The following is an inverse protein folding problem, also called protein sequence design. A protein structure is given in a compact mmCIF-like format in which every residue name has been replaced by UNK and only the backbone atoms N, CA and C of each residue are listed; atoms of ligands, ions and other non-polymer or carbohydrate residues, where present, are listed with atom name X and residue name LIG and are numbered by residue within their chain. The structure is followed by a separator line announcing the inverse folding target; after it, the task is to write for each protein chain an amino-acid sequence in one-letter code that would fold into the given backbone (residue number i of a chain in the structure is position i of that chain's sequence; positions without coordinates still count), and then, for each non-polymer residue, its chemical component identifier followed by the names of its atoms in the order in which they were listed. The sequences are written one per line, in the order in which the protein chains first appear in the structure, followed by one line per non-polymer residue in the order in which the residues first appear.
data_IF_395849483121
#
_entry.id   IF_395849483121
#
_cell.length_a   1.000
_cell.length_b   1.000
_cell.length_c   1.000
_cell.angle_alpha   90.00
_cell.angle_beta   90.00
_cell.angle_gamma   90.00
#
_symmetry.space_group_name_H-M   'P 1'
#
loop_
_entity.id
_entity.type
_entity.pdbx_description
1 polymer ?
#
# COMPACT_ATOMS: atom_id res chain seq x y z
N UNK A 1 -59.33 -11.89 -9.34
CA UNK A 1 -58.57 -11.79 -7.97
C UNK A 1 -58.34 -10.79 -7.84
N UNK A 2 -58.70 -10.04 -6.96
CA UNK A 2 -58.39 -8.47 -6.47
C UNK A 2 -56.90 -8.77 -6.41
N UNK A 3 -55.83 -7.77 -7.02
CA UNK A 3 -54.49 -7.08 -6.74
C UNK A 3 -54.18 -6.55 -5.56
N UNK A 4 -53.54 -6.48 -4.38
CA UNK A 4 -53.53 -5.80 -3.35
C UNK A 4 -52.72 -4.98 -3.79
N UNK A 5 -52.46 -3.55 -3.81
CA UNK A 5 -51.22 -3.07 -4.29
C UNK A 5 -50.52 -1.92 -2.73
N UNK A 6 -49.53 -1.81 -2.73
CA UNK A 6 -48.66 -1.62 -1.78
C UNK A 6 -47.67 -0.37 -2.09
N UNK A 7 -47.23 0.50 -1.24
CA UNK A 7 -46.47 1.74 -1.46
C UNK A 7 -44.90 1.32 -1.53
N UNK A 8 -44.38 2.04 -2.06
CA UNK A 8 -42.68 1.90 -2.20
C UNK A 8 -41.92 1.68 -0.87
N UNK A 9 -42.71 2.21 0.09
CA UNK A 9 -41.89 2.01 1.75
C UNK A 9 -42.13 0.64 1.86
N UNK A 10 -43.30 0.03 1.69
CA UNK A 10 -43.50 -1.35 2.44
C UNK A 10 -42.63 -2.36 1.59
N UNK A 11 -43.11 -2.21 0.27
CA UNK A 11 -41.77 -2.85 -0.93
C UNK A 11 -40.23 -3.04 -0.49
N UNK A 12 -39.97 -1.58 -0.07
CA UNK A 12 -38.36 -1.60 0.15
C UNK A 12 -37.82 -2.08 1.50
N UNK A 13 -38.85 -1.76 2.29
CA UNK A 13 -38.71 -3.28 3.80
C UNK A 13 -38.24 -4.01 3.42
N UNK A 14 -39.20 -5.27 2.80
CA UNK A 14 -39.29 -6.23 2.69
C UNK A 14 -38.44 -7.05 1.31
N UNK A 15 -37.53 -6.44 0.41
CA UNK A 15 -36.83 -6.06 -0.15
C UNK A 15 -35.10 -5.88 0.23
N UNK A 16 -35.29 -5.24 1.61
CA UNK A 16 -34.39 -4.64 2.21
C UNK A 16 -33.39 -3.51 0.64
N UNK A 17 -33.84 -2.50 0.41
CA UNK A 17 -34.01 -1.45 -0.39
C UNK A 17 -34.10 -0.38 0.13
N UNK A 18 -33.65 0.42 -0.65
CA UNK A 18 -34.36 2.16 -0.27
C UNK A 18 -35.32 2.40 -1.16
N UNK A 19 -36.31 3.47 -0.03
CA UNK A 19 -37.74 3.30 -0.92
C UNK A 19 -37.54 4.11 -2.12
N UNK A 20 -36.72 5.33 -2.37
CA UNK A 20 -35.68 5.63 -3.89
C UNK A 20 -35.36 5.24 -4.64
N UNK A 21 -34.83 3.63 -4.64
CA UNK A 21 -34.28 2.73 -5.37
C UNK A 21 -35.89 2.03 -5.51
N UNK A 22 -36.47 1.68 -5.29
CA UNK A 22 -38.26 0.98 -5.81
C UNK A 22 -38.50 2.19 -6.47
N UNK A 23 -38.68 3.13 -6.21
CA UNK A 23 -39.58 4.47 -7.04
C UNK A 23 -38.57 4.82 -8.22
N UNK A 24 -37.47 4.47 -8.53
CA UNK A 24 -36.67 4.36 -9.35
C UNK A 24 -36.88 3.33 -10.36
N UNK A 25 -36.98 2.06 -9.77
CA UNK A 25 -37.24 0.77 -10.93
C UNK A 25 -38.70 1.04 -11.57
N UNK A 26 -39.67 1.62 -10.45
CA UNK A 26 -41.19 1.54 -11.25
C UNK A 26 -40.76 2.97 -12.36
N UNK A 27 -40.21 3.95 -12.40
CA UNK A 27 -40.01 5.25 -13.40
C UNK A 27 -39.14 3.91 -14.46
N UNK A 28 -38.07 3.32 -14.48
CA UNK A 28 -37.55 2.49 -15.47
C UNK A 28 -38.43 1.06 -16.23
N UNK A 29 -39.60 1.32 -15.32
CA UNK A 29 -40.21 -0.29 -16.16
C UNK A 29 -40.06 -1.40 -15.72
N UNK A 30 -39.32 -1.19 -14.52
CA UNK A 30 -38.86 -2.48 -14.19
C UNK A 30 -39.76 -3.79 -13.28
N UNK A 31 -40.79 -2.82 -12.66
CA UNK A 31 -41.98 -3.51 -12.07
C UNK A 31 -43.21 -3.37 -12.67
N UNK A 32 -43.64 -5.13 -13.32
CA UNK A 32 -44.45 -4.63 -13.72
C UNK A 32 -46.00 -4.54 -13.24
N UNK A 33 -46.78 -3.69 -13.66
CA UNK A 33 -48.24 -3.35 -13.44
C UNK A 33 -48.04 -2.50 -11.95
N UNK A 34 -47.07 -1.78 -11.94
CA UNK A 34 -46.63 -0.68 -11.06
C UNK A 34 -47.11 0.95 -11.73
N UNK A 35 -48.23 1.54 -11.21
CA UNK A 35 -48.83 2.65 -11.70
C UNK A 35 -48.66 3.64 -10.57
N UNK A 36 -48.69 5.02 -11.36
CA UNK A 36 -48.79 6.32 -10.12
C UNK A 36 -49.85 6.82 -9.86
N UNK A 37 -50.09 7.22 -8.53
CA UNK A 37 -51.32 7.70 -8.07
C UNK A 37 -50.60 8.99 -7.42
N UNK A 38 -51.21 10.38 -7.86
CA UNK A 38 -51.10 11.27 -7.16
C UNK A 38 -49.11 11.14 -6.92
N UNK A 39 -48.93 11.39 -6.01
CA UNK A 39 -47.17 11.79 -5.34
C UNK A 39 -47.11 10.32 -5.23
N UNK A 40 -47.30 9.03 -5.62
CA UNK A 40 -47.22 7.39 -4.80
C UNK A 40 -47.09 6.86 -6.16
N UNK A 41 -46.12 6.04 -5.63
CA UNK A 41 -45.81 4.81 -6.64
C UNK A 41 -46.94 3.85 -6.06
N UNK A 42 -48.28 2.99 -6.71
CA UNK A 42 -48.70 1.72 -6.14
C UNK A 42 -48.26 0.60 -6.91
N UNK A 43 -47.54 -0.57 -6.18
CA UNK A 43 -46.60 -1.37 -6.90
C UNK A 43 -48.06 -2.87 -6.67
N UNK A 44 -47.93 -3.45 -7.32
CA UNK A 44 -48.39 -5.04 -7.37
C UNK A 44 -47.74 -5.77 -5.84
N UNK A 45 -48.68 -6.11 -5.10
CA UNK A 45 -47.75 -6.70 -3.78
C UNK A 45 -47.32 -8.11 -4.40
N UNK A 46 -47.69 -9.13 -5.39
CA UNK A 46 -47.29 -9.96 -5.61
C UNK A 46 -45.91 -10.43 -6.72
N UNK A 47 -45.27 -8.76 -6.75
CA UNK A 47 -44.75 -7.93 -7.93
C UNK A 47 -42.78 -8.86 -7.56
N UNK A 48 -42.32 -9.97 -8.30
CA UNK A 48 -41.29 -10.10 -8.55
C UNK A 48 -40.09 -9.52 -7.97
N UNK A 49 -39.46 -9.76 -7.74
CA UNK A 49 -37.68 -8.97 -6.90
C UNK A 49 -37.00 -9.10 -8.47
N UNK A 50 -36.74 -7.49 -9.05
CA UNK A 50 -36.18 -7.48 -10.42
C UNK A 50 -34.32 -8.58 -10.34
N UNK A 51 -34.23 -8.95 -11.13
CA UNK A 51 -33.20 -9.75 -11.36
C UNK A 51 -31.53 -8.84 -10.71
N UNK A 52 -31.70 -7.50 -11.40
CA UNK A 52 -30.60 -6.48 -10.81
C UNK A 52 -30.86 -5.66 -9.38
N UNK A 53 -31.56 -6.59 -8.84
CA UNK A 53 -31.36 -6.75 -7.68
C UNK A 53 -31.01 -7.46 -6.81
N UNK A 54 -31.21 -8.93 -7.83
CA UNK A 54 -30.38 -10.00 -7.05
C UNK A 54 -28.92 -10.39 -7.03
N UNK A 55 -28.34 -9.50 -8.16
CA UNK A 55 -27.00 -9.92 -8.51
C UNK A 55 -25.94 -8.82 -7.11
N UNK A 56 -26.38 -8.19 -6.33
CA UNK A 56 -25.98 -7.55 -5.54
C UNK A 56 -25.93 -8.36 -4.34
N UNK A 57 -26.73 -9.67 -4.13
CA UNK A 57 -26.46 -10.53 -3.06
C UNK A 57 -25.19 -11.23 -2.93
N UNK A 58 -24.12 -11.33 -3.84
CA UNK A 58 -22.94 -12.00 -3.82
C UNK A 58 -21.59 -11.07 -3.16
N UNK A 59 -21.47 -9.99 -3.55
CA UNK A 59 -20.47 -8.92 -3.06
C UNK A 59 -20.04 -8.41 -2.08
N UNK A 60 -21.41 -8.75 -0.67
CA UNK A 60 -21.22 -8.63 0.65
C UNK A 60 -21.55 -10.00 1.36
N UNK A 61 -19.82 -10.29 1.26
CA UNK A 61 -19.39 -11.78 2.36
C UNK A 61 -20.00 -11.05 3.57
N UNK A 62 -20.94 -12.05 4.08
CA UNK A 62 -21.70 -11.36 5.52
C UNK A 62 -20.08 -12.19 6.39
N UNK A 63 -19.68 -11.24 6.75
CA UNK A 63 -19.07 -11.40 7.89
C UNK A 63 -19.84 -11.54 8.80
N UNK A 64 -19.84 -11.81 10.14
CA UNK A 64 -20.62 -12.65 10.97
C UNK A 64 -21.16 -11.14 11.70
N UNK A 65 -22.49 -10.96 12.12
CA UNK A 65 -22.83 -9.62 12.23
C UNK A 65 -22.60 -9.13 13.89
N UNK A 66 -21.66 -10.21 14.70
CA UNK A 66 -21.05 -9.74 15.73
C UNK A 66 -19.89 -9.11 16.13
N UNK A 67 -19.36 -8.80 14.61
CA UNK A 67 -18.05 -7.56 14.22
C UNK A 67 -18.14 -6.30 14.09
N UNK A 68 -19.32 -6.70 13.47
CA UNK A 68 -19.86 -5.35 13.02
C UNK A 68 -20.17 -3.91 13.83
N UNK A 69 -19.96 -4.21 15.21
CA UNK A 69 -20.60 -2.93 15.89
C UNK A 69 -19.54 -2.53 17.22
N UNK A 70 -17.99 -2.27 16.38
CA UNK A 70 -17.30 -1.79 16.44
C UNK A 70 -16.79 -0.76 15.35
N UNK A 71 -17.10 0.34 15.12
CA UNK A 71 -16.36 1.31 13.78
C UNK A 71 -15.04 1.19 14.30
N UNK A 72 -14.26 0.43 13.35
CA UNK A 72 -13.37 0.79 13.07
C UNK A 72 -12.78 2.31 12.99
N UNK A 73 -11.75 2.83 14.04
CA UNK A 73 -11.13 4.39 13.97
C UNK A 73 -10.31 3.96 12.49
N UNK A 74 -10.58 5.38 11.14
CA UNK A 74 -10.17 6.35 10.62
C UNK A 74 -8.44 6.08 10.71
N UNK A 75 -7.54 5.49 10.33
CA UNK A 75 -6.25 5.81 10.21
C UNK A 75 -5.35 6.63 9.99
N UNK A 76 -5.85 7.95 11.28
CA UNK A 76 -5.11 9.03 10.94
C UNK A 76 -3.55 9.71 11.45
N UNK A 77 -2.65 9.70 11.06
CA UNK A 77 -1.61 9.71 11.22
C UNK A 77 -0.16 8.16 11.21
N UNK A 78 -0.99 7.47 10.88
CA UNK A 78 -0.34 5.94 10.76
C UNK A 78 -0.16 5.69 10.05
N UNK A 79 1.30 5.27 9.49
CA UNK A 79 2.37 5.01 8.04
C UNK A 79 2.40 3.33 8.75
N UNK A 80 2.04 2.33 9.21
CA UNK A 80 2.56 0.98 9.24
C UNK A 80 1.01 0.10 8.99
N UNK A 81 1.05 -0.36 7.58
CA UNK A 81 0.14 -1.11 7.53
C UNK A 81 -0.49 -2.21 7.82
N UNK A 82 0.97 -3.02 8.93
CA UNK A 82 0.45 -3.35 10.06
C UNK A 82 -0.67 -3.67 11.03
N UNK A 83 -0.52 -2.17 11.65
CA UNK A 83 -1.14 -1.43 12.15
C UNK A 83 -3.15 -1.46 12.03
N UNK A 84 -2.94 -0.90 10.22
CA UNK A 84 -4.00 -0.27 9.89
C UNK A 84 -4.76 -1.33 9.35
N UNK A 85 -4.22 -2.67 9.13
CA UNK A 85 -5.03 -3.52 8.31
C UNK A 85 -5.42 -4.35 9.70
N UNK A 86 -4.84 -4.64 10.51
CA UNK A 86 -5.55 -5.19 11.97
C UNK A 86 -6.66 -4.41 12.12
N UNK A 87 -6.75 -2.80 13.08
CA UNK A 87 -7.17 -2.37 13.73
C UNK A 87 -8.19 -1.17 13.38
N UNK A 88 -7.82 -0.71 11.99
CA UNK A 88 -8.38 0.42 11.70
C UNK A 88 -9.22 0.33 10.42
N UNK A 89 -9.97 1.25 9.14
CA UNK A 89 -10.86 1.07 8.25
C UNK A 89 -9.98 1.44 7.50
N UNK A 90 -9.44 0.02 6.62
CA UNK A 90 -8.04 0.02 5.45
C UNK A 90 -8.88 0.05 4.21
N UNK A 91 -8.98 0.73 3.51
CA UNK A 91 -9.61 0.99 2.08
C UNK A 91 -8.04 0.05 1.13
N UNK A 92 -8.88 -1.15 0.73
CA UNK A 92 -7.64 -1.91 0.42
C UNK A 92 -7.45 -1.65 -1.29
N UNK A 93 -6.03 -1.32 -1.27
CA UNK A 93 -5.43 -1.08 -2.24
C UNK A 93 -4.32 -2.76 -2.64
N UNK A 94 -4.86 -3.37 -2.63
CA UNK A 94 -3.54 -4.75 -2.41
C UNK A 94 -3.02 -4.64 -3.82
N UNK A 95 -4.59 -4.62 -4.71
CA UNK A 95 -4.55 -4.87 -6.53
C UNK A 95 -3.09 -4.41 -7.15
N UNK A 96 -2.61 -3.13 -6.09
CA UNK A 96 -1.37 -2.71 -6.97
C UNK A 96 -0.17 -3.55 -6.64
N UNK A 97 -0.19 -4.18 -5.89
CA UNK A 97 1.08 -6.03 -6.01
C UNK A 97 0.58 -6.42 -7.50
N UNK A 98 -0.67 -6.73 -7.66
CA UNK A 98 -0.47 -7.25 -9.06
C UNK A 98 -0.30 -6.90 -10.04
N UNK A 99 -0.60 -5.62 -10.00
CA UNK A 99 -0.41 -4.69 -11.43
C UNK A 99 1.32 -4.13 -11.34
N UNK A 100 2.30 -4.40 -9.41
CA UNK A 100 3.19 -4.38 -9.73
C UNK A 100 3.86 -5.94 -10.12
N UNK A 101 3.54 -6.97 -10.22
CA UNK A 101 4.47 -8.23 -10.69
C UNK A 101 4.14 -8.25 -11.67
N UNK A 102 2.41 -7.89 -12.25
CA UNK A 102 2.26 -8.03 -13.99
C UNK A 102 2.96 -7.06 -15.26
N UNK A 103 3.44 -6.23 -14.97
CA UNK A 103 4.02 -5.53 -15.17
C UNK A 103 5.12 -5.57 -15.46
N UNK A 104 6.15 -6.22 -15.16
CA UNK A 104 7.57 -6.48 -15.34
C UNK A 104 8.67 -5.00 -15.39
N UNK A 105 7.74 -3.89 -14.94
CA UNK A 105 8.65 -2.82 -15.14
C UNK A 105 9.90 -2.77 -13.90
N UNK A 106 11.30 -1.89 -14.14
CA UNK A 106 12.19 -2.12 -13.35
C UNK A 106 11.81 -1.11 -12.59
N UNK A 107 11.27 0.03 -12.41
CA UNK A 107 10.98 1.32 -12.19
C UNK A 107 9.73 1.90 -11.45
N UNK A 108 9.14 2.02 -11.08
CA UNK A 108 7.78 2.63 -10.63
C UNK A 108 7.64 4.21 -9.85
N UNK A 109 6.80 5.36 -10.71
CA UNK A 109 6.66 5.96 -9.42
C UNK A 109 5.64 6.14 -9.37
N UNK A 110 5.52 6.75 -7.68
CA UNK A 110 3.87 7.03 -7.55
C UNK A 110 3.84 8.53 -6.78
N UNK A 111 3.20 9.21 -8.73
CA UNK A 111 2.98 10.74 -8.05
C UNK A 111 1.35 10.47 -7.25
N UNK A 112 1.73 10.98 -5.85
CA UNK A 112 0.19 11.45 -5.29
C UNK A 112 0.15 12.33 -4.68
N UNK A 113 -0.54 13.09 -4.49
CA UNK A 113 -0.86 14.32 -3.77
C UNK A 113 -0.32 13.97 -2.23
N UNK A 114 -0.25 15.02 -1.30
CA UNK A 114 0.44 14.33 0.13
C UNK A 114 -1.04 14.32 0.98
N UNK A 115 -0.99 13.78 1.44
CA UNK A 115 -2.22 12.74 2.75
C UNK A 115 -2.76 11.78 1.70
N UNK A 116 -2.50 10.75 0.55
CA UNK A 116 -3.15 10.28 -0.27
C UNK A 116 -2.63 8.89 0.16
N UNK A 117 -2.28 8.52 1.19
CA UNK A 117 -1.38 7.26 1.95
C UNK A 117 -0.21 6.61 0.63
N UNK A 118 0.61 7.89 0.20
CA UNK A 118 1.86 7.35 -0.69
C UNK A 118 2.52 6.12 0.62
N UNK A 119 3.12 7.09 1.92
CA UNK A 119 3.97 5.88 2.95
C UNK A 119 3.06 4.62 3.16
N UNK A 120 1.91 4.51 3.72
CA UNK A 120 1.06 3.19 3.81
C UNK A 120 0.83 2.51 2.56
N UNK A 121 0.88 2.61 1.70
CA UNK A 121 1.11 2.34 0.36
C UNK A 121 2.26 1.16 0.18
N UNK A 122 3.47 2.61 0.18
CA UNK A 122 4.57 1.77 0.17
C UNK A 122 4.99 0.58 1.34
N UNK A 123 4.68 0.59 2.60
CA UNK A 123 4.95 0.07 3.53
C UNK A 123 3.85 -1.39 3.33
N UNK A 124 2.40 -1.41 3.00
CA UNK A 124 1.93 -2.35 2.21
C UNK A 124 2.90 -3.29 1.45
N UNK A 125 3.29 -2.55 0.27
CA UNK A 125 4.19 -3.14 -0.84
C UNK A 125 5.27 -3.94 -0.10
N UNK A 126 6.21 -2.99 0.86
CA UNK A 126 7.23 -3.75 2.00
C UNK A 126 6.57 -5.24 2.46
N UNK A 127 5.82 -4.78 3.02
CA UNK A 127 5.07 -5.84 4.25
C UNK A 127 4.91 -7.18 3.41
N UNK A 128 4.57 -7.44 2.70
CA UNK A 128 4.21 -7.83 1.44
C UNK A 128 5.19 -8.67 0.58
N UNK A 129 6.16 -7.93 0.14
CA UNK A 129 7.15 -8.92 -0.33
C UNK A 129 8.45 -9.31 0.76
N UNK A 130 8.58 -8.27 1.63
CA UNK A 130 9.79 -8.43 2.48
C UNK A 130 10.39 -9.84 3.07
N UNK A 131 11.15 -10.57 2.99
CA UNK A 131 11.39 -12.03 3.88
C UNK A 131 11.67 -11.52 4.98
N UNK A 132 10.88 -12.31 6.20
CA UNK A 132 10.81 -11.81 7.77
C UNK A 132 10.57 -13.17 8.49
N UNK A 133 10.92 -12.71 9.75
CA UNK A 133 10.97 -14.37 10.86
C UNK A 133 9.67 -14.84 10.84
N UNK A 134 8.61 -13.38 10.61
CA UNK A 134 7.41 -13.44 10.96
C UNK A 134 6.47 -13.67 9.78
N UNK A 135 5.83 -14.47 9.98
CA UNK A 135 4.69 -14.68 8.59
C UNK A 135 3.17 -13.57 8.70
N UNK A 136 4.18 -12.56 7.79
CA UNK A 136 3.62 -11.72 7.60
C UNK A 136 2.32 -11.85 6.47
N UNK A 137 1.99 -13.26 6.15
CA UNK A 137 0.69 -13.24 5.00
C UNK A 137 -0.51 -12.89 5.78
N UNK A 138 -0.14 -12.63 7.12
CA UNK A 138 -1.99 -13.27 7.58
C UNK A 138 -2.10 -11.26 8.02
N UNK A 139 -1.58 -10.34 7.27
CA UNK A 139 -2.27 -9.43 6.68
C UNK A 139 -2.73 -9.13 5.59
N UNK A 140 -2.92 -10.07 5.01
CA UNK A 140 -3.06 -10.43 3.36
C UNK A 140 -4.31 -11.39 3.03
N UNK A 141 -4.79 -12.48 4.08
CA UNK A 141 -5.37 -13.26 3.85
C UNK A 141 -6.73 -12.86 3.75
N UNK A 142 -6.91 -12.05 4.06
CA UNK A 142 -8.52 -11.30 3.97
C UNK A 142 -8.72 -10.32 2.55
N UNK A 143 -7.24 -9.86 1.95
CA UNK A 143 -7.71 -8.67 1.03
C UNK A 143 -7.38 -9.51 -0.84
N UNK A 144 -8.12 -8.62 -1.57
CA UNK A 144 -8.26 -8.80 -2.60
C UNK A 144 -7.01 -9.38 -3.67
N UNK A 145 -5.59 -9.16 -2.86
CA UNK A 145 -4.32 -9.95 -3.95
C UNK A 145 -4.39 -11.26 -3.15
N UNK A 146 -5.03 -11.23 -2.03
CA UNK A 146 -4.92 -12.92 -1.56
C UNK A 146 -6.03 -14.08 -2.66
N UNK A 147 -7.10 -13.02 -3.08
CA UNK A 147 -8.30 -14.12 -4.19
C UNK A 147 -7.14 -13.93 -5.69
N UNK A 148 -5.97 -13.13 -5.84
CA UNK A 148 -5.66 -13.13 -7.25
C UNK A 148 -5.52 -14.79 -8.05
N UNK A 149 -4.91 -15.26 -6.50
CA UNK A 149 -4.68 -17.11 -6.83
C UNK A 149 -3.21 -17.33 -6.64
N UNK A 150 -2.52 -18.46 -6.86
CA UNK A 150 -1.31 -18.93 -6.52
C UNK A 150 -0.01 -18.21 -6.30
N UNK A 151 -0.08 -17.89 -7.96
CA UNK A 151 0.85 -17.33 -8.68
C UNK A 151 1.73 -15.65 -7.74
N UNK A 152 0.49 -15.05 -6.77
CA UNK A 152 0.95 -13.41 -6.29
C UNK A 152 1.71 -14.04 -5.02
N UNK A 153 0.83 -15.38 -4.42
CA UNK A 153 0.98 -15.62 -3.17
C UNK A 153 2.07 -16.26 -2.70
N UNK A 154 3.07 -16.93 -4.06
CA UNK A 154 3.85 -17.61 -3.73
C UNK A 154 5.30 -16.59 -3.91
N UNK A 155 5.16 -15.30 -4.19
CA UNK A 155 5.64 -13.80 -4.38
C UNK A 155 6.03 -13.62 -2.94
N UNK A 156 4.67 -13.46 -1.80
CA UNK A 156 4.43 -13.19 -0.41
C UNK A 156 5.77 -13.56 0.23
N UNK A 157 6.53 -12.55 0.88
CA UNK A 157 7.79 -12.88 2.05
C UNK A 157 8.68 -13.06 1.41
N UNK A 158 9.25 -13.00 -0.19
CA UNK A 158 10.25 -14.11 -0.58
C UNK A 158 11.78 -12.96 -0.69
N UNK A 159 11.21 -11.90 -0.89
CA UNK A 159 12.44 -10.79 -1.12
C UNK A 159 13.14 -10.11 -0.47
N UNK A 160 14.27 -9.29 -0.42
CA UNK A 160 15.03 -8.75 0.77
C UNK A 160 14.54 -7.34 0.04
N UNK A 161 14.20 -6.48 1.15
CA UNK A 161 13.67 -5.10 0.82
C UNK A 161 14.77 -4.24 1.24
N UNK A 162 15.04 -3.06 0.32
CA UNK A 162 15.56 -2.06 0.94
C UNK A 162 14.38 -0.60 1.37
N UNK A 163 14.45 -0.30 2.52
CA UNK A 163 13.26 0.85 2.31
C UNK A 163 13.78 2.05 3.24
N UNK A 164 14.17 3.06 2.43
CA UNK A 164 14.11 4.27 2.69
C UNK A 164 12.77 5.35 2.78
N UNK A 165 13.06 6.17 3.50
CA UNK A 165 12.65 7.45 3.87
C UNK A 165 13.16 8.63 4.31
N UNK A 166 12.78 9.49 3.41
CA UNK A 166 13.41 10.87 3.85
C UNK A 166 12.95 12.26 4.14
N UNK A 167 11.69 11.45 4.87
CA UNK A 167 10.67 12.27 5.57
C UNK A 167 11.17 13.52 6.41
N UNK A 168 12.20 13.03 6.90
CA UNK A 168 12.87 13.61 8.60
C UNK A 168 13.67 14.52 7.87
N UNK A 169 14.46 14.46 6.54
CA UNK A 169 15.35 15.34 6.32
C UNK A 169 15.21 16.66 6.00
N UNK A 170 15.08 17.51 6.93
CA UNK A 170 14.67 18.86 7.14
C UNK A 170 15.55 19.95 8.01
N UNK A 171 17.02 19.94 7.00
CA UNK A 171 18.14 20.92 7.29
C UNK A 171 18.48 21.72 6.82
N UNK A 172 18.96 22.70 7.28
CA UNK A 172 18.89 24.21 7.20
C UNK A 172 21.05 24.23 6.69
N UNK A 173 21.26 23.31 6.60
CA UNK A 173 22.99 23.31 6.32
C UNK A 173 22.95 22.02 5.23
N UNK A 174 24.11 21.89 4.60
CA UNK A 174 24.07 20.87 3.50
C UNK A 174 25.32 19.90 4.95
N UNK A 175 25.95 20.47 5.48
CA UNK A 175 26.74 19.25 6.31
C UNK A 175 25.38 18.46 7.49
N UNK A 176 24.41 18.91 8.22
CA UNK A 176 23.52 18.56 8.69
C UNK A 176 22.87 17.49 7.78
N UNK A 177 22.46 18.67 6.65
CA UNK A 177 21.65 16.86 5.40
C UNK A 177 22.57 15.88 5.29
N UNK A 178 23.70 16.32 4.91
CA UNK A 178 24.46 15.11 5.18
C UNK A 178 24.74 13.94 6.12
N UNK A 179 24.59 14.78 7.36
CA UNK A 179 24.91 13.63 8.69
C UNK A 179 23.36 12.95 8.62
N UNK A 180 22.16 13.58 8.45
CA UNK A 180 20.99 12.98 8.22
C UNK A 180 20.41 11.97 6.63
N UNK A 181 21.16 12.08 6.45
CA UNK A 181 21.11 11.13 4.93
C UNK A 181 22.15 10.22 5.18
N UNK A 182 23.16 9.95 5.88
CA UNK A 182 24.15 9.08 6.30
C UNK A 182 23.48 8.24 7.38
N UNK A 183 22.95 8.70 8.74
CA UNK A 183 21.89 8.42 9.63
C UNK A 183 20.60 7.53 9.02
N UNK A 184 19.82 8.00 8.38
CA UNK A 184 18.91 6.93 7.41
C UNK A 184 19.87 5.45 6.41
N UNK A 185 20.37 6.20 5.87
CA UNK A 185 21.24 4.75 5.30
C UNK A 185 22.18 3.61 6.39
N UNK A 186 22.66 4.48 6.98
CA UNK A 186 23.53 3.64 8.37
C UNK A 186 22.22 2.28 9.05
N UNK A 187 21.11 3.38 9.30
CA UNK A 187 19.82 2.79 9.82
C UNK A 187 19.16 1.29 9.34
N UNK A 188 18.92 1.64 7.57
CA UNK A 188 18.78 0.99 6.72
C UNK A 188 19.94 -0.48 6.61
N UNK A 189 21.00 -0.47 6.63
CA UNK A 189 22.48 -1.26 6.89
C UNK A 189 21.99 -2.32 7.88
N UNK A 190 21.77 -1.38 9.67
CA UNK A 190 21.34 -1.94 10.70
C UNK A 190 20.23 -2.98 10.46
N UNK A 191 18.93 -2.47 9.72
CA UNK A 191 18.20 -3.18 9.58
C UNK A 191 18.24 -4.77 8.63
N UNK A 192 19.67 -4.87 8.43
CA UNK A 192 20.09 -6.36 7.62
C UNK A 192 21.46 -6.39 8.47
N UNK A 193 21.62 -6.43 9.54
CA UNK A 193 22.64 -7.04 10.05
C UNK A 193 22.95 -8.15 10.06
N UNK A 194 22.31 -9.13 9.72
CA UNK A 194 22.20 -10.42 9.40
C UNK A 194 23.60 -11.11 8.38
N UNK A 195 23.47 -10.11 7.08
CA UNK A 195 24.53 -9.27 6.27
C UNK A 195 25.90 -9.86 6.80
N UNK A 196 26.27 -9.60 8.32
CA UNK A 196 28.00 -9.29 8.77
C UNK A 196 28.10 -10.77 9.07
N UNK A 197 27.77 -11.89 9.37
CA UNK A 197 27.54 -12.86 9.24
C UNK A 197 27.45 -14.16 7.87
N UNK A 198 26.96 -13.20 7.04
CA UNK A 198 26.96 -14.31 5.83
C UNK A 198 27.97 -14.74 5.06
N UNK A 199 27.85 -16.07 5.01
CA UNK A 199 29.24 -17.05 4.31
C UNK A 199 28.96 -16.56 2.86
N UNK A 200 27.78 -15.89 2.19
CA UNK A 200 28.02 -15.34 0.77
C UNK A 200 28.67 -14.28 0.42
N UNK A 201 29.03 -13.34 1.44
CA UNK A 201 29.90 -12.03 0.99
C UNK A 201 31.16 -12.42 1.59
N UNK A 202 31.75 -12.03 0.96
CA UNK A 202 33.53 -11.28 0.78
C UNK A 202 34.05 -11.05 1.90
N UNK A 203 34.87 -11.00 2.63
CA UNK A 203 35.62 -9.94 3.32
C UNK A 203 35.67 -8.48 2.87
N UNK A 204 35.56 -8.35 1.74
CA UNK A 204 35.60 -7.12 1.48
C UNK A 204 34.11 -6.31 2.06
N UNK A 205 33.58 -7.05 1.25
CA UNK A 205 31.51 -6.64 1.51
C UNK A 205 31.76 -6.17 2.74
N UNK A 206 31.49 -7.41 3.60
CA UNK A 206 31.68 -6.85 5.05
C UNK A 206 32.07 -6.03 5.87
N UNK A 207 33.44 -5.93 5.38
CA UNK A 207 34.94 -4.32 5.44
C UNK A 207 34.07 -3.26 5.27
N UNK A 208 32.93 -3.17 3.97
CA UNK A 208 32.63 -2.40 3.79
C UNK A 208 31.24 -2.12 4.46
N UNK A 209 30.43 -3.28 4.91
CA UNK A 209 29.14 -2.93 5.66
C UNK A 209 29.90 -2.38 7.45
N UNK A 210 30.86 -3.12 7.79
CA UNK A 210 31.57 -2.78 8.86
C UNK A 210 31.53 -1.01 9.27
N UNK A 211 32.28 -0.41 8.05
CA UNK A 211 32.32 0.90 7.97
C UNK A 211 31.45 1.90 7.96
N UNK A 212 30.24 1.49 7.31
CA UNK A 212 29.40 2.11 7.48
C UNK A 212 28.63 2.08 9.00
N UNK A 213 28.52 0.67 9.21
CA UNK A 213 28.39 0.68 10.58
C UNK A 213 28.90 1.48 11.36
N UNK A 214 30.06 1.29 11.87
CA UNK A 214 31.07 2.14 12.57
C UNK A 214 31.04 3.66 13.03
N UNK A 215 30.26 4.46 11.35
CA UNK A 215 30.49 5.76 10.73
C UNK A 215 32.07 5.99 10.35
N UNK A 216 32.52 5.23 10.06
CA UNK A 216 34.01 5.33 9.24
C UNK A 216 34.32 5.45 7.61
N UNK A 217 32.89 5.64 7.10
CA UNK A 217 32.98 5.67 6.16
C UNK A 217 32.45 6.96 5.19
N UNK A 218 33.71 6.84 4.03
CA UNK A 218 33.98 8.61 3.13
C UNK A 218 32.55 8.65 2.66
N UNK A 219 32.27 10.22 2.70
CA UNK A 219 31.52 10.46 1.60
C UNK A 219 31.01 9.43 0.50
N UNK A 220 31.80 9.03 -0.60
CA UNK A 220 32.00 8.13 -1.87
C UNK A 220 31.21 7.12 -1.32
N UNK A 221 31.73 6.58 -0.04
CA UNK A 221 30.98 5.42 0.71
C UNK A 221 29.81 5.27 0.71
N UNK A 222 29.07 6.52 0.68
CA UNK A 222 27.46 6.51 1.30
C UNK A 222 27.27 7.01 0.22
N UNK A 223 27.49 7.66 -0.78
CA UNK A 223 27.07 7.90 -2.37
C UNK A 223 27.01 6.90 -3.17
N UNK A 224 27.59 5.31 -3.07
CA UNK A 224 27.23 4.05 -3.55
C UNK A 224 26.69 3.62 -2.50
N UNK A 225 26.49 3.47 -1.45
CA UNK A 225 26.07 2.54 0.11
C UNK A 225 24.60 2.05 -0.70
N UNK A 226 23.40 2.27 -1.32
CA UNK A 226 22.28 1.75 -1.95
C UNK A 226 22.60 0.72 -2.53
N UNK A 227 23.51 1.03 -3.84
CA UNK A 227 23.69 -0.34 -4.64
C UNK A 227 24.61 -1.09 -3.96
N UNK A 228 25.54 -1.18 -3.05
CA UNK A 228 26.18 -1.97 -2.65
C UNK A 228 25.26 -2.98 -1.27
N UNK A 229 24.42 -2.02 -0.83
CA UNK A 229 23.35 -2.92 -0.10
C UNK A 229 22.46 -3.97 -0.75
N UNK A 230 21.99 -3.10 -2.25
CA UNK A 230 21.72 -4.10 -2.79
C UNK A 230 22.32 -5.58 -3.14
N UNK A 231 23.64 -5.12 -3.84
CA UNK A 231 24.25 -6.36 -4.21
C UNK A 231 24.36 -7.29 -3.15
N UNK A 232 24.77 -6.96 -1.95
CA UNK A 232 25.08 -7.73 -0.58
C UNK A 232 23.98 -8.69 -0.89
N UNK A 233 22.73 -7.93 -0.60
CA UNK A 233 21.37 -8.47 -0.01
C UNK A 233 21.02 -9.63 -1.40
N UNK A 234 21.51 -9.72 -2.57
CA UNK A 234 21.14 -9.98 -3.28
C UNK A 234 21.82 -11.43 -3.49
N UNK A 235 23.27 -11.25 -3.33
CA UNK A 235 24.35 -12.39 -2.83
C UNK A 235 24.09 -13.24 -1.66
N UNK A 236 23.51 -12.48 -0.65
CA UNK A 236 22.80 -13.11 0.58
C UNK A 236 21.61 -14.08 0.50
N UNK A 237 20.81 -13.06 0.05
CA UNK A 237 19.38 -14.09 -0.58
C UNK A 237 19.32 -14.81 -1.72
N UNK A 238 20.03 -14.63 -2.73
CA UNK A 238 20.14 -15.23 -4.26
C UNK A 238 19.11 -15.11 -4.62
N UNK A 239 18.17 -13.53 -4.43
CA UNK A 239 17.34 -13.09 -4.84
C UNK A 239 17.50 -11.48 -5.48
N UNK A 240 16.62 -11.01 -6.57
CA UNK A 240 16.33 -9.28 -6.58
C UNK A 240 15.65 -8.99 -5.58
N UNK A 241 16.69 -7.40 -5.08
CA UNK A 241 16.22 -6.70 -4.50
C UNK A 241 15.12 -5.85 -4.97
N UNK A 242 14.22 -5.53 -3.83
CA UNK A 242 13.45 -4.42 -3.75
C UNK A 242 13.66 -3.21 -3.53
N UNK A 243 13.63 -1.89 -3.95
CA UNK A 243 14.21 -0.72 -3.40
C UNK A 243 12.83 0.01 -3.53
N UNK A 244 12.19 0.15 -1.93
CA UNK A 244 10.90 1.11 -2.02
C UNK A 244 12.16 2.48 -1.14
N UNK A 245 11.59 3.78 -1.96
CA UNK A 245 12.38 5.01 -1.78
C UNK A 245 10.71 5.93 -1.59
N UNK A 246 10.47 6.33 -0.12
CA UNK A 246 9.61 7.47 0.10
C UNK A 246 10.46 8.81 -0.10
N UNK A 247 9.86 9.89 -0.20
CA UNK A 247 9.62 11.51 0.02
C UNK A 247 11.45 12.01 -0.45
N UNK A 248 11.73 11.43 -1.41
CA UNK A 248 13.18 11.63 -2.09
C UNK A 248 13.18 12.90 -2.33
N UNK A 249 12.40 13.42 -2.92
CA UNK A 249 12.06 14.66 -3.10
C UNK A 249 12.74 15.81 -2.06
N UNK A 250 12.38 15.60 -0.72
CA UNK A 250 12.60 16.35 0.49
C UNK A 250 13.93 16.82 1.14
N UNK A 251 14.91 16.40 0.57
CA UNK A 251 16.43 16.58 0.91
C UNK A 251 16.89 17.85 -0.13
N UNK A 252 16.36 17.53 -1.42
CA UNK A 252 16.51 18.34 -2.44
C UNK A 252 15.96 19.19 -3.02
N UNK A 253 14.43 19.45 -2.09
CA UNK A 253 13.78 20.69 -1.47
C UNK A 253 14.55 21.46 -1.04
N UNK A 254 15.19 21.08 0.41
CA UNK A 254 15.40 21.68 1.22
C UNK A 254 17.08 22.35 1.08
N UNK A 255 17.27 21.52 0.29
CA UNK A 255 18.64 21.95 -0.52
C UNK A 255 18.60 23.56 -1.50
N UNK A 256 17.29 23.63 -2.04
CA UNK A 256 17.21 24.42 -2.68
C UNK A 256 16.76 25.84 -1.86
N UNK A 257 15.65 25.44 -0.78
CA UNK A 257 15.09 26.51 -0.01
C UNK A 257 16.41 27.03 0.83
N UNK A 258 17.70 26.33 1.16
CA UNK A 258 18.44 26.88 1.88
C UNK A 258 20.12 26.91 1.28
N UNK A 259 19.87 27.03 -0.24
CA UNK A 259 21.30 27.12 -1.24
C UNK A 259 22.20 26.52 -0.69
N UNK A 260 22.19 24.87 -0.61
CA UNK A 260 22.75 23.79 -1.26
C UNK A 260 22.72 22.64 -1.68
N UNK A 261 21.77 23.28 -3.17
CA UNK A 261 21.26 22.35 -4.06
C UNK A 261 21.71 21.82 -4.42
N UNK A 262 23.37 22.15 -4.95
CA UNK A 262 23.95 21.22 -5.91
C UNK A 262 24.57 19.68 -5.48
N UNK A 263 25.26 20.36 -3.86
CA UNK A 263 25.75 19.45 -3.02
C UNK A 263 24.29 18.17 -2.78
N UNK A 264 23.41 18.38 -2.24
CA UNK A 264 22.67 17.50 -2.00
C UNK A 264 21.84 17.19 -3.43
N UNK A 265 22.14 17.27 -5.21
CA UNK A 265 21.75 16.72 -5.87
C UNK A 265 22.68 16.03 -6.66
N UNK A 266 24.11 16.32 -6.44
CA UNK A 266 25.45 15.42 -6.87
C UNK A 266 25.10 14.86 -5.97
N UNK A 267 25.08 14.35 -4.21
CA UNK A 267 24.99 12.80 -3.65
C UNK A 267 23.61 12.37 -3.83
N UNK A 268 22.64 12.34 -3.81
CA UNK A 268 20.90 12.05 -4.39
C UNK A 268 21.23 11.34 -5.84
N UNK A 269 22.21 11.91 -6.94
CA UNK A 269 22.12 11.30 -8.10
C UNK A 269 23.23 10.39 -8.12
N UNK A 270 23.94 10.35 -7.22
CA UNK A 270 25.09 8.84 -7.06
C UNK A 270 24.29 7.73 -6.42
N UNK A 271 23.81 8.42 -5.13
CA UNK A 271 23.29 7.63 -4.67
C UNK A 271 21.83 6.45 -5.48
N UNK A 272 21.21 7.44 -5.67
CA UNK A 272 19.62 6.98 -6.64
C UNK A 272 20.21 6.01 -8.13
N UNK A 273 21.01 6.53 -8.84
CA UNK A 273 21.57 5.97 -10.25
C UNK A 273 21.90 4.48 -9.76
N UNK A 274 22.44 3.71 -8.79
CA UNK A 274 23.15 2.82 -8.39
C UNK A 274 21.96 1.74 -8.33
N UNK A 275 20.98 2.09 -8.16
CA UNK A 275 19.51 1.32 -8.55
C UNK A 275 18.52 1.61 -9.35
N UNK A 276 18.39 2.42 -10.21
CA UNK A 276 17.56 3.05 -10.93
C UNK A 276 18.20 2.82 -12.70
N UNK A 277 19.25 1.81 -12.68
CA UNK A 277 19.54 1.38 -14.05
C UNK A 277 19.52 -0.18 -13.82
#
# INVERSE_FOLDING_TARGET
MDIRYIKAKELSARWGVTPRRINQLCTEGKLPGAYKEGKFWMIPDDVDRPDCLRENRNLYVREDSAVYNRKRPCPVGITSYKEVSNECYYVDKTLLIRDIIDNHSKVYLFTRPRRFGKTLTMDMVRTFFEKTDTDTSVYFKNKKIWREGALYKEKQGQYPVIFLTFKDAHQSTWQDMYASLCFTLRNEFLRHIELTTSARLSDYDKKYLKSILDDEATIIDYQFALGKLSAMLSKHYGRNVIVIIDEYDTPIQQGHIFGYYDEVIGFMRNLLSAVLK
#
